data_IF_288979914547
#
_entry.id   IF_288979914547
#
_cell.length_a   1.000
_cell.length_b   1.000
_cell.length_c   1.000
_cell.angle_alpha   90.00
_cell.angle_beta   90.00
_cell.angle_gamma   90.00
#
_symmetry.space_group_name_H-M   'P 1'
#
loop_
_entity.id
_entity.type
_entity.pdbx_description
1 polymer ?
#
# COMPACT_ATOMS: atom_id res chain seq x y z
N UNK A 1 -8.46 62.51 -14.17
CA UNK A 1 -10.08 62.40 -13.74
C UNK A 1 -9.25 60.89 -13.26
N UNK A 2 -9.62 60.83 -11.67
CA UNK A 2 -10.38 59.26 -11.18
C UNK A 2 -11.85 58.98 -10.83
N UNK A 3 -12.60 58.11 -11.45
CA UNK A 3 -12.43 57.28 -10.39
C UNK A 3 -12.32 55.62 -11.15
N UNK A 4 -12.50 54.47 -10.60
CA UNK A 4 -13.40 54.07 -9.15
C UNK A 4 -12.12 52.64 -9.14
N UNK A 5 -12.41 52.25 -7.65
CA UNK A 5 -11.50 51.28 -6.94
C UNK A 5 -12.76 49.89 -7.52
N UNK A 6 -12.24 48.54 -7.95
CA UNK A 6 -12.60 47.45 -7.24
C UNK A 6 -11.45 46.78 -7.16
N UNK A 7 -10.29 46.38 -5.90
CA UNK A 7 -9.48 45.84 -5.64
C UNK A 7 -10.68 44.33 -5.20
N UNK A 8 -10.96 43.68 -5.89
CA UNK A 8 -11.15 41.80 -5.58
C UNK A 8 -10.24 41.54 -5.35
N UNK A 9 -10.00 41.46 -4.27
CA UNK A 9 -9.46 40.13 -3.06
C UNK A 9 -9.48 39.08 -3.57
N UNK A 10 -9.25 38.47 -4.42
CA UNK A 10 -8.76 37.13 -4.76
C UNK A 10 -8.13 36.30 -3.83
N UNK A 11 -8.99 36.27 -2.92
CA UNK A 11 -8.34 35.15 -1.46
C UNK A 11 -8.42 34.06 -2.72
N UNK A 12 -7.14 33.19 -3.00
CA UNK A 12 -6.96 32.17 -3.67
C UNK A 12 -6.77 31.36 -2.22
N UNK A 13 -8.19 31.15 -1.58
CA UNK A 13 -8.45 29.68 -1.03
C UNK A 13 -7.47 28.88 -1.49
N UNK A 14 -6.81 28.47 -1.25
CA UNK A 14 -5.83 26.84 -1.47
C UNK A 14 -6.74 26.02 -0.67
N UNK A 15 -7.93 25.73 -0.94
CA UNK A 15 -9.06 24.77 -0.81
C UNK A 15 -7.47 23.79 -1.18
N UNK A 16 -6.72 23.23 -0.38
CA UNK A 16 -6.15 21.85 -0.34
C UNK A 16 -7.09 20.66 0.03
N UNK A 17 -7.35 19.89 -1.64
CA UNK A 17 -8.40 18.87 -1.75
C UNK A 17 -7.84 18.28 -0.86
N UNK A 18 -8.01 18.16 0.20
CA UNK A 18 -8.03 16.98 1.21
C UNK A 18 -9.07 16.38 1.09
N UNK A 19 -9.09 15.16 0.04
CA UNK A 19 -9.95 13.95 -0.59
C UNK A 19 -10.26 13.33 0.58
N UNK A 20 -11.77 13.06 1.03
CA UNK A 20 -11.79 12.56 2.38
C UNK A 20 -11.48 11.06 2.80
N UNK A 21 -11.20 10.29 1.04
CA UNK A 21 -10.46 9.22 0.38
C UNK A 21 -9.50 8.79 1.67
N UNK A 22 -8.75 9.82 1.39
CA UNK A 22 -6.95 9.54 2.17
C UNK A 22 -6.82 9.52 3.54
N UNK A 23 -7.90 9.85 4.86
CA UNK A 23 -7.88 9.51 6.04
C UNK A 23 -8.17 8.43 6.39
N UNK A 24 -9.85 7.81 6.04
CA UNK A 24 -10.14 6.69 6.62
C UNK A 24 -9.15 5.24 5.86
N UNK A 25 -8.89 5.54 4.71
CA UNK A 25 -7.61 4.46 4.27
C UNK A 25 -5.99 4.47 4.83
N UNK A 26 -5.88 5.35 5.15
CA UNK A 26 -4.26 6.04 5.95
C UNK A 26 -4.70 5.08 7.92
N UNK A 27 -5.27 5.28 8.14
CA UNK A 27 -6.13 4.79 9.34
C UNK A 27 -6.19 3.78 9.28
N UNK A 28 -6.64 2.82 8.41
CA UNK A 28 -6.57 1.18 8.14
C UNK A 28 -5.47 1.06 8.53
N UNK A 29 -4.38 1.16 7.36
CA UNK A 29 -3.20 0.79 6.88
C UNK A 29 -2.52 1.00 8.69
N UNK A 30 -2.58 1.85 8.98
CA UNK A 30 -1.73 2.17 10.40
C UNK A 30 -2.37 1.18 11.55
N UNK A 31 -3.38 1.05 11.84
CA UNK A 31 -4.04 0.12 12.40
C UNK A 31 -3.59 -1.77 11.98
N UNK A 32 -3.67 -1.72 10.84
CA UNK A 32 -3.25 -2.98 10.44
C UNK A 32 -1.40 -3.52 10.87
N UNK A 33 -0.73 -1.96 10.64
CA UNK A 33 0.81 -2.45 10.92
C UNK A 33 1.08 -2.77 12.03
N UNK A 34 0.03 -1.79 12.88
CA UNK A 34 0.18 -2.10 14.62
C UNK A 34 -0.31 -3.31 15.02
N UNK A 35 -0.86 -3.80 14.48
CA UNK A 35 -1.78 -5.16 14.83
C UNK A 35 -0.30 -6.04 14.14
N UNK A 36 0.02 -6.03 13.09
CA UNK A 36 1.11 -7.18 12.86
C UNK A 36 2.43 -6.88 13.56
N UNK A 37 2.47 -5.67 13.76
CA UNK A 37 4.04 -5.68 14.42
C UNK A 37 3.53 -6.16 15.93
N UNK A 38 2.44 -6.11 16.48
CA UNK A 38 2.28 -6.62 17.92
C UNK A 38 2.76 -8.36 17.77
N UNK A 39 1.79 -8.87 16.67
CA UNK A 39 1.81 -10.22 16.11
C UNK A 39 3.35 -10.95 15.90
N UNK A 40 3.92 -10.03 15.62
CA UNK A 40 5.14 -10.79 14.71
C UNK A 40 6.58 -10.46 15.22
N UNK A 41 6.66 -9.20 16.25
CA UNK A 41 7.10 -8.39 16.93
C UNK A 41 8.29 -7.65 15.80
N UNK A 42 8.41 -7.26 15.18
CA UNK A 42 9.08 -6.73 13.81
C UNK A 42 9.35 -5.28 14.64
N UNK A 43 10.69 -4.88 14.46
CA UNK A 43 11.22 -3.64 14.89
C UNK A 43 10.92 -2.25 13.94
N UNK A 44 10.82 -0.98 15.05
CA UNK A 44 9.91 -0.17 13.94
C UNK A 44 11.12 0.19 13.10
N UNK A 45 12.24 0.46 13.02
CA UNK A 45 13.32 0.32 12.10
C UNK A 45 13.36 -0.50 10.77
N UNK A 46 12.74 -2.03 11.20
CA UNK A 46 12.86 -3.08 9.98
C UNK A 46 10.91 -2.29 9.34
N UNK A 47 9.89 -2.11 10.19
CA UNK A 47 9.15 -1.37 9.79
C UNK A 47 9.14 -0.20 9.23
N UNK A 48 10.31 0.45 9.15
CA UNK A 48 9.75 2.00 8.55
C UNK A 48 10.30 1.66 7.15
N UNK A 49 11.13 0.38 6.96
CA UNK A 49 11.82 0.29 5.52
C UNK A 49 11.28 -0.34 5.20
N UNK A 50 10.51 -1.51 4.97
CA UNK A 50 9.05 -1.67 4.57
C UNK A 50 8.25 -0.65 4.11
N UNK A 51 8.02 0.08 4.89
CA UNK A 51 6.79 1.07 4.48
C UNK A 51 7.94 2.14 3.28
N UNK A 52 8.84 2.38 3.54
CA UNK A 52 9.70 3.22 2.62
C UNK A 52 10.12 2.53 1.06
N UNK A 53 9.55 1.41 1.13
CA UNK A 53 10.12 0.49 0.12
C UNK A 53 11.77 0.00 0.26
N UNK A 54 12.33 0.11 1.13
CA UNK A 54 13.35 -0.54 1.60
C UNK A 54 13.88 -2.17 1.70
N UNK A 55 13.77 -2.84 0.65
CA UNK A 55 13.78 -4.43 0.91
C UNK A 55 14.58 -5.48 1.89
N UNK A 56 15.89 -4.86 2.03
CA UNK A 56 16.86 -4.61 3.16
C UNK A 56 16.37 -5.54 3.84
N UNK A 57 15.20 -5.13 4.82
CA UNK A 57 14.47 -6.08 5.90
C UNK A 57 13.42 -7.11 5.30
N UNK A 58 14.40 -8.21 5.55
CA UNK A 58 13.93 -9.28 4.62
C UNK A 58 14.09 -10.25 5.30
N UNK A 59 14.26 -10.13 6.72
CA UNK A 59 14.13 -11.54 8.07
C UNK A 59 12.73 -12.04 8.03
N UNK A 60 13.00 -13.34 8.90
CA UNK A 60 11.43 -14.09 8.97
C UNK A 60 10.64 -13.25 9.57
N UNK A 61 10.87 -12.17 10.76
CA UNK A 61 9.68 -11.37 11.42
C UNK A 61 9.43 -10.22 10.05
N UNK A 62 10.04 -9.82 8.97
CA UNK A 62 9.60 -8.78 8.20
C UNK A 62 8.59 -9.93 7.07
N UNK A 63 9.20 -10.44 6.35
CA UNK A 63 8.30 -11.82 5.83
C UNK A 63 7.00 -11.74 6.27
N UNK A 64 6.85 -12.19 7.83
CA UNK A 64 5.66 -13.02 7.85
C UNK A 64 5.07 -11.10 8.69
N UNK A 65 5.59 -9.88 8.93
CA UNK A 65 4.50 -9.06 8.74
C UNK A 65 3.75 -8.96 7.93
N UNK A 66 4.83 -8.85 6.36
CA UNK A 66 3.76 -8.87 5.28
C UNK A 66 2.52 -9.93 4.86
N UNK A 67 2.80 -10.74 5.90
CA UNK A 67 1.98 -11.97 5.58
C UNK A 67 0.55 -11.67 6.56
N UNK A 68 0.64 -11.26 7.69
CA UNK A 68 -0.15 -10.44 8.39
C UNK A 68 -0.67 -9.59 7.82
N UNK A 69 0.15 -8.85 7.23
CA UNK A 69 -0.72 -7.23 6.50
C UNK A 69 -1.56 -7.20 5.02
N UNK A 70 -1.37 -8.53 4.79
CA UNK A 70 -1.80 -9.11 3.46
C UNK A 70 -3.07 -9.53 3.98
N UNK A 71 -2.90 -10.22 4.96
CA UNK A 71 -4.95 -10.86 5.64
C UNK A 71 -5.33 -10.30 5.97
N UNK A 72 -4.69 -8.87 6.59
CA UNK A 72 -5.67 -8.15 7.67
C UNK A 72 -6.49 -7.18 5.98
N UNK A 73 -5.82 -7.31 4.59
CA UNK A 73 -6.41 -6.16 3.60
C UNK A 73 -7.65 -7.37 2.68
N UNK A 74 -7.01 -8.46 3.26
CA UNK A 74 -7.84 -9.41 2.57
C UNK A 74 -7.19 -10.24 0.85
N UNK A 75 -5.92 -9.61 1.34
CA UNK A 75 -4.79 -10.35 -0.12
C UNK A 75 -4.46 -11.71 -0.05
N UNK A 76 -4.56 -12.01 1.24
CA UNK A 76 -3.85 -13.18 1.42
C UNK A 76 -4.88 -14.00 2.53
N UNK A 77 -5.72 -15.19 2.07
CA UNK A 77 -6.29 -16.21 2.74
C UNK A 77 -5.52 -16.99 4.25
N UNK A 78 -5.87 -17.92 5.20
CA UNK A 78 -6.11 -18.30 5.99
C UNK A 78 -4.78 -19.36 5.90
N UNK A 79 -4.77 -19.45 4.39
CA UNK A 79 -3.63 -21.17 3.69
C UNK A 79 -2.44 -20.34 3.22
N UNK A 80 -2.54 -19.20 3.17
CA UNK A 80 -0.93 -18.63 2.45
C UNK A 80 -1.61 -18.36 1.15
N UNK A 81 -3.02 -18.47 0.62
CA UNK A 81 -3.01 -18.03 -0.83
C UNK A 81 -2.97 -16.57 -0.54
N UNK A 82 -2.72 -15.87 -1.89
CA UNK A 82 -2.81 -14.93 -2.43
C UNK A 82 -4.25 -14.41 -3.61
N UNK A 83 -5.00 -13.72 -2.70
CA UNK A 83 -6.01 -13.43 -3.32
C UNK A 83 -6.08 -12.36 -4.39
N UNK A 84 -5.58 -12.76 -5.67
CA UNK A 84 -5.48 -11.81 -6.77
C UNK A 84 -6.56 -10.96 -7.24
N UNK A 85 -7.90 -11.28 -7.43
CA UNK A 85 -8.83 -10.38 -7.52
C UNK A 85 -8.80 -9.21 -6.77
N UNK A 86 -8.72 -9.49 -5.34
CA UNK A 86 -9.11 -8.92 -4.31
C UNK A 86 -7.45 -7.23 -4.55
N UNK A 87 -6.99 -8.10 -4.49
CA UNK A 87 -5.02 -7.27 -4.81
C UNK A 87 -6.05 -6.05 -6.09
N UNK A 88 -6.19 -6.45 -7.05
CA UNK A 88 -6.85 -6.12 -8.46
C UNK A 88 -7.72 -4.71 -8.11
N UNK A 89 -8.92 -5.20 -7.92
CA UNK A 89 -9.62 -4.42 -7.00
C UNK A 89 -9.44 -3.16 -6.11
N UNK A 90 -8.51 -3.49 -4.97
CA UNK A 90 -8.05 -2.51 -4.37
C UNK A 90 -6.84 -1.89 -5.24
N UNK A 91 -6.02 -1.85 -5.97
CA UNK A 91 -5.07 -1.09 -7.07
C UNK A 91 -5.79 -0.35 -8.18
N UNK A 92 -7.22 -1.12 -8.70
CA UNK A 92 -8.11 -0.02 -9.64
C UNK A 92 -8.10 1.12 -9.64
N UNK A 93 -7.98 1.54 -8.16
CA UNK A 93 -8.53 2.91 -7.82
C UNK A 93 -7.45 4.11 -8.19
N UNK A 94 -6.17 3.37 -8.71
CA UNK A 94 -4.92 4.31 -8.48
C UNK A 94 -4.32 4.32 -10.62
N UNK A 95 -4.68 2.62 -10.68
CA UNK A 95 -3.95 2.14 -12.10
C UNK A 95 -5.11 1.63 -13.09
N UNK A 96 -4.39 1.32 -13.89
CA UNK A 96 -4.88 0.53 -14.86
C UNK A 96 -5.69 -1.05 -14.61
N UNK A 97 -6.61 -1.26 -14.95
CA UNK A 97 -6.56 -3.30 -14.93
C UNK A 97 -5.99 -4.03 -15.76
N UNK A 98 -5.46 -3.56 -16.75
CA UNK A 98 -4.71 -4.30 -17.57
C UNK A 98 -3.66 -4.28 -17.33
N UNK A 99 -3.00 -3.42 -16.96
CA UNK A 99 -1.26 -3.59 -16.03
C UNK A 99 -1.31 -3.89 -14.69
N UNK A 100 -2.18 -3.64 -14.02
CA UNK A 100 -2.64 -4.64 -12.81
C UNK A 100 -2.54 -5.76 -13.23
N UNK A 101 -3.22 -6.52 -13.90
CA UNK A 101 -3.40 -7.69 -14.31
C UNK A 101 -1.92 -8.71 -15.04
N UNK A 102 -0.95 -7.92 -15.39
CA UNK A 102 0.18 -7.95 -16.40
C UNK A 102 1.47 -8.66 -15.48
N UNK A 103 0.85 -7.11 -14.40
CA UNK A 103 1.63 -7.14 -13.00
C UNK A 103 1.47 -8.58 -12.24
N UNK A 104 0.35 -8.86 -11.83
CA UNK A 104 -0.10 -10.21 -11.05
C UNK A 104 0.22 -11.34 -11.47
N UNK A 105 0.21 -11.54 -13.18
CA UNK A 105 0.71 -12.79 -14.16
C UNK A 105 2.16 -13.33 -13.37
N UNK A 106 2.60 -11.92 -13.00
CA UNK A 106 4.19 -12.07 -12.61
C UNK A 106 4.38 -12.47 -11.51
N UNK A 107 3.59 -11.90 -10.48
CA UNK A 107 4.06 -11.55 -9.09
C UNK A 107 3.55 -12.28 -8.47
N UNK A 108 2.51 -12.88 -8.46
CA UNK A 108 1.45 -13.94 -8.13
C UNK A 108 1.98 -15.16 -7.61
N UNK A 109 2.90 -15.30 -8.00
CA UNK A 109 3.81 -16.70 -7.21
C UNK A 109 3.86 -17.29 -5.85
N UNK A 110 3.39 -18.65 -5.68
CA UNK A 110 3.09 -19.64 -4.64
C UNK A 110 4.15 -19.71 -4.08
N UNK A 111 4.97 -19.60 -3.05
CA UNK A 111 6.07 -20.02 -2.20
C UNK A 111 5.50 -21.81 -1.21
N UNK A 112 6.53 -21.88 -0.69
CA UNK A 112 5.91 -23.24 0.39
C UNK A 112 5.34 -22.34 1.89
N UNK A 113 5.97 -21.45 1.73
CA UNK A 113 5.77 -21.02 3.39
C UNK A 113 5.05 -19.16 2.85
N UNK A 114 3.98 -19.61 3.83
CA UNK A 114 3.04 -18.07 3.56
C UNK A 114 3.68 -16.65 3.79
N UNK A 115 4.70 -16.82 4.68
CA UNK A 115 5.46 -15.36 4.96
C UNK A 115 6.64 -15.37 3.93
N UNK A 116 7.18 -16.31 2.88
CA UNK A 116 7.95 -15.86 1.54
C UNK A 116 7.04 -15.67 0.53
N UNK A 117 5.77 -16.45 0.46
CA UNK A 117 4.63 -15.79 -0.45
C UNK A 117 4.27 -14.69 -0.18
N UNK A 118 4.13 -13.88 0.51
CA UNK A 118 3.53 -12.62 0.88
C UNK A 118 4.49 -11.37 0.86
N UNK A 119 6.03 -11.78 1.10
CA UNK A 119 6.92 -10.88 1.10
C UNK A 119 7.28 -11.14 -0.56
N UNK A 120 7.68 -12.13 -1.20
CA UNK A 120 7.93 -12.00 -2.88
C UNK A 120 6.92 -11.37 -3.37
N UNK A 121 5.78 -11.33 -2.97
CA UNK A 121 4.44 -10.68 -3.97
C UNK A 121 4.78 -9.12 -3.99
N UNK A 122 5.12 -8.72 -2.77
CA UNK A 122 5.69 -7.57 -2.11
C UNK A 122 6.38 -6.72 -2.54
N UNK A 123 7.60 -7.87 -2.58
CA UNK A 123 9.06 -7.34 -3.72
C UNK A 123 8.62 -7.20 -5.25
N UNK A 124 8.16 -7.80 -5.82
CA UNK A 124 7.77 -7.80 -7.16
C UNK A 124 6.80 -6.87 -7.01
N UNK A 125 5.64 -6.60 -6.96
CA UNK A 125 4.77 -5.49 -6.85
C UNK A 125 5.68 -3.84 -6.59
N UNK A 126 6.55 -3.99 -5.92
CA UNK A 126 7.16 -2.88 -5.43
C UNK A 126 8.30 -2.39 -7.01
N UNK A 127 8.85 -3.23 -7.13
CA UNK A 127 9.36 -3.53 -8.97
C UNK A 127 8.87 -2.97 -10.22
N UNK A 128 7.45 -3.31 -9.62
CA UNK A 128 6.56 -2.76 -10.80
C UNK A 128 5.73 -1.35 -10.38
N UNK A 129 5.89 -0.96 -9.42
CA UNK A 129 4.85 -0.11 -8.99
C UNK A 129 5.39 1.60 -9.62
N UNK A 130 6.41 1.56 -10.11
CA UNK A 130 6.73 3.08 -11.22
C UNK A 130 5.95 2.79 -12.95
N UNK A 131 5.42 1.53 -12.89
CA UNK A 131 5.21 0.71 -14.39
C UNK A 131 3.74 0.69 -14.46
N UNK A 132 3.12 0.29 -13.19
CA UNK A 132 1.90 0.47 -12.94
C UNK A 132 1.10 1.91 -13.73
#
# INVERSE_FOLDING_TARGET
MKPSVTITIVFFLLVASVNPFTLRQQKMVSIFALECMAETGIGADSLTKLRDGDLSANDRTAKCFMKCFFEKENFMDDKGQLQLEAIATALEKDYERAKIDEMLVECGVQKEDACETAFNAYECYHEHYQNL
#
